data_IF_513748891100
#
_entry.id   IF_513748891100
#
_cell.length_a   1.000
_cell.length_b   1.000
_cell.length_c   1.000
_cell.angle_alpha   90.00
_cell.angle_beta   90.00
_cell.angle_gamma   90.00
#
_symmetry.space_group_name_H-M   'P 1'
#
loop_
_entity.id
_entity.type
_entity.pdbx_description
1 polymer ?
#
# COMPACT_ATOMS: atom_id res chain seq x y z
N UNK A 1 -0.90 -25.20 -8.81
CA UNK A 1 0.09 -24.29 -9.12
C UNK A 1 -0.88 -24.04 -10.37
N UNK A 2 -0.90 -22.48 -10.37
CA UNK A 2 -1.48 -21.37 -11.39
C UNK A 2 -0.59 -20.50 -11.73
N UNK A 3 -1.06 -20.04 -12.99
CA UNK A 3 -0.50 -18.90 -14.00
C UNK A 3 -1.38 -17.71 -14.40
N UNK A 4 -1.14 -16.36 -14.36
CA UNK A 4 -1.02 -15.43 -15.27
C UNK A 4 -1.01 -15.90 -16.57
N UNK A 5 -1.88 -16.12 -17.69
CA UNK A 5 -1.75 -16.08 -19.00
C UNK A 5 -2.15 -14.92 -19.63
N UNK A 6 -1.03 -14.24 -19.92
CA UNK A 6 -1.41 -12.99 -20.79
C UNK A 6 -1.20 -12.74 -22.22
N UNK A 7 -2.40 -12.28 -22.65
CA UNK A 7 -2.52 -12.22 -24.09
C UNK A 7 -2.27 -10.66 -24.64
N UNK A 8 -1.01 -10.04 -25.53
CA UNK A 8 -1.01 -9.04 -26.04
C UNK A 8 -1.99 -9.74 -27.74
N UNK A 9 -3.32 -8.70 -27.92
CA UNK A 9 -4.36 -8.57 -28.89
C UNK A 9 -4.15 -7.12 -29.95
N UNK A 10 -2.71 -6.66 -29.71
CA UNK A 10 -2.20 -5.40 -30.48
C UNK A 10 -1.56 -5.87 -31.53
N UNK A 11 -1.61 -4.76 -32.48
CA UNK A 11 -0.54 -4.86 -33.88
C UNK A 11 0.47 -5.03 -33.52
N UNK A 12 1.08 -4.26 -32.60
CA UNK A 12 2.85 -3.89 -32.23
C UNK A 12 2.72 -4.75 -30.72
N UNK A 13 4.03 -5.15 -30.32
CA UNK A 13 4.83 -5.51 -28.83
C UNK A 13 4.29 -4.68 -28.19
N UNK A 14 4.19 -5.27 -26.74
CA UNK A 14 3.58 -4.33 -25.35
C UNK A 14 4.17 -4.63 -24.34
N UNK A 15 4.83 -4.26 -23.76
CA UNK A 15 5.83 -4.13 -22.63
C UNK A 15 4.67 -4.13 -21.43
N UNK A 16 4.67 -4.75 -20.49
CA UNK A 16 4.18 -4.70 -18.80
C UNK A 16 5.44 -5.06 -17.63
N UNK A 17 5.17 -4.21 -17.32
CA UNK A 17 5.86 -4.24 -15.69
C UNK A 17 5.08 -5.33 -14.73
N UNK A 18 5.99 -6.62 -14.49
CA UNK A 18 5.03 -7.46 -13.38
C UNK A 18 5.76 -7.75 -11.98
N UNK A 19 4.57 -6.74 -11.08
CA UNK A 19 5.31 -6.47 -9.97
C UNK A 19 4.89 -7.92 -9.11
N UNK A 20 5.76 -8.47 -8.22
CA UNK A 20 5.06 -9.40 -7.04
C UNK A 20 5.11 -10.89 -7.74
N UNK A 21 5.58 -10.61 -9.68
CA UNK A 21 5.25 -11.56 -10.21
C UNK A 21 6.73 -11.81 -11.85
N UNK A 22 7.32 -12.65 -12.33
CA UNK A 22 7.91 -12.82 -13.10
C UNK A 22 9.34 -12.56 -12.53
N UNK A 23 9.85 -12.37 -11.08
CA UNK A 23 10.78 -11.90 -10.35
C UNK A 23 11.05 -10.58 -10.49
N UNK A 24 9.63 -9.64 -10.47
CA UNK A 24 9.68 -8.33 -10.42
C UNK A 24 10.48 -7.60 -11.60
N UNK A 25 10.30 -8.52 -13.29
CA UNK A 25 10.90 -8.05 -14.08
C UNK A 25 9.99 -8.04 -15.47
N UNK A 26 9.98 -6.84 -16.02
CA UNK A 26 9.31 -6.70 -17.29
C UNK A 26 9.59 -7.52 -17.85
N UNK A 27 8.37 -7.82 -18.67
CA UNK A 27 7.48 -8.44 -19.67
C UNK A 27 7.45 -7.75 -21.13
N UNK A 28 8.36 -8.24 -22.01
CA UNK A 28 7.94 -7.48 -23.91
C UNK A 28 7.14 -9.15 -24.18
N UNK A 29 5.97 -8.69 -24.88
CA UNK A 29 4.76 -9.72 -25.66
C UNK A 29 4.94 -9.19 -26.78
N UNK A 30 4.77 -9.75 -27.88
CA UNK A 30 5.21 -9.34 -29.30
C UNK A 30 3.63 -9.60 -29.62
N UNK A 31 3.20 -8.45 -31.02
CA UNK A 31 2.68 -8.62 -31.40
C UNK A 31 1.39 -10.03 -31.44
N UNK A 32 0.01 -9.86 -31.50
CA UNK A 32 -0.59 -11.03 -31.18
C UNK A 32 0.01 -12.20 -30.38
N UNK A 33 0.85 -11.89 -29.81
CA UNK A 33 1.75 -13.06 -28.74
C UNK A 33 1.18 -13.39 -27.28
N UNK A 34 1.35 -14.17 -26.58
CA UNK A 34 0.98 -14.85 -25.52
C UNK A 34 2.04 -15.04 -24.94
N UNK A 35 2.01 -14.86 -23.03
CA UNK A 35 3.47 -15.18 -22.23
C UNK A 35 2.32 -15.83 -21.19
N UNK A 36 2.86 -16.96 -20.09
CA UNK A 36 2.43 -17.68 -19.13
C UNK A 36 3.73 -17.24 -18.10
N UNK A 37 3.00 -16.73 -16.75
CA UNK A 37 3.87 -16.02 -15.59
C UNK A 37 3.06 -16.95 -14.62
N UNK A 38 4.16 -17.92 -13.93
CA UNK A 38 3.97 -18.55 -12.60
C UNK A 38 3.06 -17.80 -11.56
N UNK A 39 2.32 -18.03 -10.86
CA UNK A 39 1.37 -17.27 -9.66
C UNK A 39 0.98 -18.45 -8.83
N UNK A 40 2.05 -18.86 -7.82
CA UNK A 40 1.59 -19.52 -6.77
C UNK A 40 0.21 -18.64 -5.44
N UNK A 41 -0.52 -19.73 -4.91
CA UNK A 41 -1.55 -19.25 -3.97
C UNK A 41 -0.56 -18.63 -2.87
N UNK A 42 -0.95 -17.41 -2.41
CA UNK A 42 -0.49 -16.61 -1.37
C UNK A 42 -0.08 -15.20 -1.90
N UNK A 43 0.38 -15.52 -3.51
CA UNK A 43 0.85 -14.19 -3.77
C UNK A 43 -0.01 -13.40 -4.52
N UNK A 44 0.87 -11.94 -4.52
CA UNK A 44 -0.01 -11.10 -4.54
C UNK A 44 1.21 -9.64 -5.23
N UNK A 45 0.26 -9.25 -6.40
CA UNK A 45 1.20 -8.33 -7.16
C UNK A 45 0.26 -7.98 -8.45
N UNK A 46 0.67 -7.32 -9.38
CA UNK A 46 0.15 -6.51 -10.61
C UNK A 46 1.18 -7.01 -11.67
N UNK A 47 0.15 -6.83 -12.90
CA UNK A 47 0.33 -6.76 -14.56
C UNK A 47 0.28 -5.53 -14.88
N UNK A 48 0.99 -4.59 -15.08
CA UNK A 48 0.78 -3.26 -15.49
C UNK A 48 1.27 -2.79 -16.85
N UNK A 49 0.43 -2.60 -17.86
CA UNK A 49 0.52 -2.22 -19.02
C UNK A 49 1.86 -0.75 -19.25
N UNK A 50 2.58 -0.55 -20.02
CA UNK A 50 3.33 0.72 -19.94
C UNK A 50 3.43 1.17 -21.47
N UNK A 51 2.83 2.45 -21.54
CA UNK A 51 2.91 3.39 -22.70
C UNK A 51 3.71 4.79 -22.70
N UNK A 52 4.58 4.48 -24.02
CA UNK A 52 5.43 5.80 -24.29
C UNK A 52 6.72 5.23 -22.76
N UNK A 53 7.22 5.01 -22.23
CA UNK A 53 7.69 4.74 -20.62
C UNK A 53 6.95 4.78 -19.52
N UNK A 54 5.82 5.46 -19.75
CA UNK A 54 4.71 5.69 -18.64
C UNK A 54 3.87 4.63 -18.28
N UNK A 55 3.63 3.98 -17.09
CA UNK A 55 2.55 3.20 -16.63
C UNK A 55 1.31 3.63 -16.77
N UNK A 56 0.22 2.78 -17.38
CA UNK A 56 -1.00 2.99 -17.51
C UNK A 56 -2.28 2.34 -16.97
N UNK A 57 -3.01 1.22 -17.65
CA UNK A 57 -4.07 0.57 -17.20
C UNK A 57 -2.98 -1.18 -16.47
N UNK A 58 -3.79 -1.32 -15.25
CA UNK A 58 -3.18 -2.16 -14.81
C UNK A 58 -4.27 -3.24 -14.31
N UNK A 59 -3.71 -4.73 -13.79
CA UNK A 59 -4.26 -6.00 -13.55
C UNK A 59 -3.86 -6.40 -12.35
N UNK A 60 -4.37 -6.16 -10.94
CA UNK A 60 -3.66 -6.26 -9.97
C UNK A 60 -4.57 -7.70 -9.59
N UNK A 61 -3.14 -8.87 -8.79
CA UNK A 61 -3.99 -9.95 -8.41
C UNK A 61 -3.54 -10.38 -7.27
N UNK A 62 -4.51 -11.02 -6.22
CA UNK A 62 -3.90 -11.68 -5.20
C UNK A 62 -4.25 -12.95 -5.47
N UNK A 63 -3.32 -14.27 -4.99
CA UNK A 63 -3.72 -15.55 -5.75
C UNK A 63 -4.42 -16.10 -4.54
N UNK A 64 -5.51 -17.07 -4.61
CA UNK A 64 -5.71 -17.23 -3.00
C UNK A 64 -5.96 -16.76 -1.78
N UNK A 65 -6.17 -15.56 -2.14
CA UNK A 65 -6.47 -14.56 -0.98
C UNK A 65 -7.41 -14.26 -0.20
N UNK A 66 -8.46 -13.95 -0.48
CA UNK A 66 -9.55 -13.41 0.42
C UNK A 66 -10.68 -14.74 0.61
N UNK A 67 -11.01 -15.40 1.93
CA UNK A 67 -11.42 -16.65 2.02
C UNK A 67 -11.09 -18.11 1.05
N UNK A 68 -9.94 -17.44 0.65
CA UNK A 68 -8.49 -18.64 -0.10
C UNK A 68 -9.36 -18.59 -1.73
N UNK A 69 -10.13 -17.34 -2.36
CA UNK A 69 -10.21 -16.83 -3.02
C UNK A 69 -9.23 -15.98 -3.79
N UNK A 70 -9.09 -15.97 -5.31
CA UNK A 70 -8.22 -15.52 -6.05
C UNK A 70 -9.49 -14.26 -5.71
N UNK A 71 -8.40 -12.48 -5.52
CA UNK A 71 -8.76 -11.18 -6.11
C UNK A 71 -8.11 -10.75 -7.27
N UNK A 72 -9.26 -10.49 -7.79
CA UNK A 72 -8.33 -9.58 -9.69
C UNK A 72 -9.45 -8.31 -9.68
N UNK A 73 -8.70 -7.61 -10.37
CA UNK A 73 -9.33 -6.12 -10.70
C UNK A 73 -8.55 -5.91 -11.86
N UNK A 74 -9.09 -4.51 -12.00
CA UNK A 74 -8.65 -3.72 -13.31
C UNK A 74 -8.81 -2.60 -13.18
N UNK A 75 -7.33 -2.00 -13.21
CA UNK A 75 -7.23 -0.21 -12.27
C UNK A 75 -6.57 0.55 -13.31
N UNK A 76 -6.92 1.50 -13.36
CA UNK A 76 -6.65 2.57 -14.58
C UNK A 76 -6.16 3.95 -13.86
N UNK A 77 -5.62 3.58 -12.20
CA UNK A 77 -5.35 4.70 -11.43
C UNK A 77 -4.00 4.99 -11.41
N UNK A 78 -3.45 4.68 -12.48
CA UNK A 78 -2.17 5.03 -12.86
C UNK A 78 -1.76 5.43 -14.14
N UNK A 79 -2.89 5.18 -15.01
CA UNK A 79 -2.86 6.19 -16.36
C UNK A 79 -4.39 5.16 -17.26
N UNK A 80 -3.82 5.53 -18.32
CA UNK A 80 -4.34 4.25 -19.21
C UNK A 80 -3.92 4.84 -20.86
N UNK A 81 -3.49 3.68 -21.32
CA UNK A 81 -2.80 3.90 -23.33
C UNK A 81 -3.59 2.78 -23.72
N UNK A 82 -4.04 1.67 -23.32
CA UNK A 82 -4.43 0.58 -24.02
C UNK A 82 -5.91 0.26 -23.37
N UNK A 83 -6.15 -0.84 -23.39
CA UNK A 83 -7.31 -1.73 -23.18
C UNK A 83 -6.93 -2.97 -22.52
N UNK A 84 -7.23 -2.95 -21.30
CA UNK A 84 -6.99 -4.51 -20.00
C UNK A 84 -7.78 -5.36 -19.80
N UNK A 85 -8.26 -6.25 -19.96
CA UNK A 85 -9.47 -7.16 -19.23
C UNK A 85 -8.50 -8.02 -18.17
N UNK A 86 -9.12 -8.97 -17.23
CA UNK A 86 -8.88 -10.13 -16.53
C UNK A 86 -9.91 -10.80 -16.14
N UNK A 87 -9.93 -11.93 -16.02
CA UNK A 87 -10.90 -13.41 -15.55
C UNK A 87 -10.52 -14.22 -15.20
N UNK A 88 -10.95 -15.42 -14.19
CA UNK A 88 -10.58 -16.29 -14.16
C UNK A 88 -10.61 -17.48 -15.34
N UNK A 89 -9.61 -18.31 -15.70
CA UNK A 89 -9.62 -19.19 -16.63
C UNK A 89 -11.18 -20.35 -16.43
N UNK A 90 -12.37 -20.34 -17.60
CA UNK A 90 -13.29 -21.36 -17.01
C UNK A 90 -14.37 -20.63 -17.22
N UNK A 91 -14.36 -19.19 -16.23
CA UNK A 91 -15.26 -18.05 -15.95
C UNK A 91 -15.94 -18.19 -17.13
N UNK A 92 -17.33 -17.77 -17.69
CA UNK A 92 -18.32 -17.38 -18.12
C UNK A 92 -18.04 -16.02 -19.14
N UNK A 93 -18.17 -15.98 -20.41
CA UNK A 93 -18.56 -15.27 -21.03
C UNK A 93 -19.16 -13.49 -20.53
N UNK A 94 -18.29 -12.51 -20.22
CA UNK A 94 -19.07 -11.33 -20.04
C UNK A 94 -19.07 -11.17 -18.19
N UNK A 95 -18.41 -12.02 -17.63
CA UNK A 95 -17.39 -12.09 -16.28
C UNK A 95 -16.59 -11.88 -16.08
N UNK A 96 -15.69 -10.99 -17.11
CA UNK A 96 -14.38 -10.86 -17.25
C UNK A 96 -14.50 -9.04 -16.28
N UNK A 97 -13.45 -8.44 -15.78
CA UNK A 97 -13.25 -7.08 -15.09
C UNK A 97 -12.66 -6.47 -16.28
N UNK A 98 -12.48 -4.85 -16.01
CA UNK A 98 -11.96 -4.28 -17.43
C UNK A 98 -12.97 -3.31 -18.05
N UNK A 99 -12.63 -2.39 -18.74
CA UNK A 99 -13.59 -1.73 -20.02
C UNK A 99 -12.62 -2.07 -21.13
N UNK A 100 -12.81 -3.19 -21.92
CA UNK A 100 -12.63 -3.77 -23.03
C UNK A 100 -12.52 -2.82 -24.39
N UNK A 101 -12.91 -1.83 -24.25
CA UNK A 101 -13.03 -0.62 -25.04
C UNK A 101 -12.62 0.22 -24.74
N UNK A 102 -12.04 0.54 -23.57
CA UNK A 102 -11.42 1.71 -22.52
C UNK A 102 -11.21 2.86 -23.59
N UNK A 103 -9.77 2.91 -24.45
CA UNK A 103 -9.07 4.24 -25.65
C UNK A 103 -10.26 4.28 -26.00
N UNK A 104 -11.21 3.77 -27.15
CA UNK A 104 -12.15 4.27 -27.69
C UNK A 104 -13.37 4.59 -26.97
N UNK A 105 -13.68 4.17 -25.68
CA UNK A 105 -14.62 5.13 -24.81
C UNK A 105 -14.09 6.40 -24.38
N UNK A 106 -12.69 6.31 -23.79
CA UNK A 106 -12.23 7.77 -23.84
C UNK A 106 -12.24 8.50 -25.05
N UNK A 107 -11.74 8.28 -25.97
CA UNK A 107 -12.31 9.30 -27.39
C UNK A 107 -12.95 9.70 -27.49
N UNK A 108 -14.11 9.02 -27.38
CA UNK A 108 -15.49 9.60 -27.57
C UNK A 108 -16.33 10.19 -26.99
N UNK A 109 -15.95 10.48 -25.33
CA UNK A 109 -16.59 11.31 -24.72
C UNK A 109 -15.36 12.53 -24.96
N UNK A 110 -14.14 12.03 -24.93
CA UNK A 110 -12.76 13.49 -25.20
C UNK A 110 -13.98 13.95 -26.91
N UNK A 111 -13.91 13.55 -27.51
CA UNK A 111 -14.38 14.52 -28.20
C UNK A 111 -15.92 15.17 -28.65
N UNK A 112 -16.40 14.79 -27.25
CA UNK A 112 -17.89 15.32 -27.17
C UNK A 112 -17.73 16.43 -25.98
N UNK A 113 -16.00 16.47 -25.06
CA UNK A 113 -15.81 17.71 -24.68
C UNK A 113 -16.40 19.26 -24.97
N UNK A 114 -16.96 20.37 -24.20
CA UNK A 114 -16.64 21.93 -24.55
C UNK A 114 -14.84 21.55 -24.57
N UNK A 115 -14.87 22.90 -25.04
CA UNK A 115 -13.26 23.29 -25.12
C UNK A 115 -12.97 23.68 -23.93
N UNK A 116 -13.62 24.10 -22.92
CA UNK A 116 -13.07 24.45 -21.48
C UNK A 116 -12.90 23.44 -20.36
N UNK A 117 -13.12 22.31 -20.85
CA UNK A 117 -13.44 20.91 -20.30
C UNK A 117 -12.40 20.49 -20.92
N UNK A 118 -11.78 20.48 -22.35
CA UNK A 118 -10.72 19.68 -22.80
C UNK A 118 -9.35 20.65 -22.04
N UNK A 119 -9.78 21.88 -22.08
CA UNK A 119 -8.63 23.01 -21.45
C UNK A 119 -8.04 22.35 -19.74
N UNK A 120 -9.70 22.20 -18.96
CA UNK A 120 -9.34 21.53 -17.93
C UNK A 120 -8.19 20.18 -17.69
N UNK A 121 -7.97 19.82 -18.78
CA UNK A 121 -7.51 18.38 -18.93
C UNK A 121 -6.63 18.61 -19.50
N UNK A 122 -5.43 19.54 -19.82
CA UNK A 122 -4.14 20.03 -20.66
C UNK A 122 -3.34 19.31 -19.93
N UNK A 123 -2.28 18.68 -20.21
CA UNK A 123 -1.46 17.95 -19.51
C UNK A 123 -1.52 16.89 -18.67
N UNK A 124 -3.26 16.48 -18.80
CA UNK A 124 -3.19 15.10 -18.15
C UNK A 124 -4.23 14.41 -18.99
N UNK A 125 -4.44 14.65 -20.45
CA UNK A 125 -4.66 13.96 -21.74
C UNK A 125 -4.00 14.10 -22.99
N UNK A 126 -3.46 13.33 -23.23
CA UNK A 126 -2.28 13.27 -24.59
C UNK A 126 -2.77 13.04 -25.59
N UNK A 127 -2.41 13.97 -26.95
CA UNK A 127 -3.08 13.14 -27.69
C UNK A 127 -2.20 13.18 -29.10
N UNK A 128 -3.02 12.19 -30.37
CA UNK A 128 -1.76 11.84 -31.10
C UNK A 128 -2.20 12.96 -32.42
N UNK A 129 -1.63 12.89 -33.32
CA UNK A 129 -1.34 14.14 -34.31
C UNK A 129 -2.97 14.31 -35.19
N UNK A 130 -3.66 13.79 -34.82
CA UNK A 130 -5.20 13.50 -35.55
C UNK A 130 -6.43 14.36 -34.34
N UNK A 131 -5.85 14.36 -32.95
CA UNK A 131 -6.09 14.84 -31.96
C UNK A 131 -7.28 13.87 -31.13
N UNK A 132 -6.83 12.25 -31.72
CA UNK A 132 -7.15 11.62 -30.73
C UNK A 132 -6.35 11.27 -29.40
N UNK A 133 -7.47 10.53 -28.26
CA UNK A 133 -6.57 10.54 -27.19
C UNK A 133 -5.72 9.09 -27.37
N UNK A 134 -4.32 9.31 -27.00
CA UNK A 134 -3.42 8.34 -27.73
C UNK A 134 -2.98 7.84 -25.68
N UNK A 135 -2.95 8.79 -24.66
CA UNK A 135 -2.75 8.29 -23.10
C UNK A 135 -3.43 9.07 -22.47
N UNK A 136 -3.77 8.59 -20.82
CA UNK A 136 -4.48 9.66 -20.23
C UNK A 136 -3.16 9.77 -18.85
N UNK A 137 -3.24 10.53 -18.21
CA UNK A 137 -2.12 10.37 -16.89
C UNK A 137 -3.02 9.86 -15.69
N UNK A 138 -2.44 9.67 -14.37
CA UNK A 138 -2.95 9.26 -13.47
C UNK A 138 -4.22 9.88 -12.99
N UNK A 139 -5.64 9.41 -13.11
CA UNK A 139 -6.64 9.89 -12.52
C UNK A 139 -6.44 10.27 -10.90
N UNK A 140 -5.63 9.69 -10.28
CA UNK A 140 -6.22 9.28 -8.59
C UNK A 140 -5.07 10.78 -8.17
N UNK A 141 -4.79 11.36 -9.09
CA UNK A 141 -3.40 12.60 -8.80
C UNK A 141 -4.24 13.75 -9.17
N UNK A 142 -5.68 13.45 -10.12
CA UNK A 142 -6.52 15.50 -10.43
C UNK A 142 -7.53 14.96 -11.32
N UNK A 143 -8.40 15.40 -10.33
CA UNK A 143 -9.97 14.94 -9.67
C UNK A 143 -10.79 15.26 -10.73
N UNK A 144 -10.23 16.40 -11.94
CA UNK A 144 -11.15 16.55 -13.24
C UNK A 144 -10.96 15.58 -14.44
N UNK A 145 -10.02 14.84 -14.38
CA UNK A 145 -9.39 13.54 -15.16
C UNK A 145 -10.11 12.44 -14.48
N UNK A 146 -10.44 12.17 -12.98
CA UNK A 146 -11.12 11.47 -12.61
C UNK A 146 -12.40 11.80 -12.66
N UNK A 147 -12.99 12.43 -12.86
CA UNK A 147 -14.41 13.50 -13.25
C UNK A 147 -14.54 12.72 -14.63
N UNK A 148 -14.17 13.08 -15.84
CA UNK A 148 -13.63 12.62 -16.84
C UNK A 148 -13.82 11.01 -17.20
N UNK A 149 -13.20 10.32 -16.26
CA UNK A 149 -13.29 9.03 -16.69
C UNK A 149 -14.36 8.41 -16.61
N UNK A 150 -14.65 8.46 -15.18
CA UNK A 150 -15.96 8.63 -14.63
C UNK A 150 -17.40 8.51 -15.77
N UNK A 151 -17.17 9.41 -16.80
CA UNK A 151 -18.09 9.64 -17.32
C UNK A 151 -18.60 8.61 -18.63
N UNK A 152 -17.48 7.38 -18.65
CA UNK A 152 -17.16 6.72 -19.21
C UNK A 152 -17.11 4.96 -19.39
N UNK A 153 -16.04 4.92 -18.04
CA UNK A 153 -15.96 3.82 -17.46
C UNK A 153 -15.94 3.16 -15.94
N UNK A 154 -17.19 4.20 -15.11
CA UNK A 154 -17.62 4.19 -13.35
C UNK A 154 -17.72 2.91 -13.46
N UNK A 155 -17.04 1.43 -12.42
CA UNK A 155 -17.98 0.42 -12.45
C UNK A 155 -17.29 -0.64 -13.59
N UNK A 156 -16.56 -0.29 -14.37
CA UNK A 156 -16.55 -1.05 -15.95
C UNK A 156 -14.85 -1.29 -15.04
N UNK A 157 -14.03 -0.52 -14.54
CA UNK A 157 -12.24 -0.46 -13.99
C UNK A 157 -12.65 0.34 -12.90
N UNK A 158 -11.61 0.39 -12.17
CA UNK A 158 -10.90 1.18 -10.59
C UNK A 158 -10.60 2.23 -11.30
N UNK A 159 -11.17 3.67 -11.12
CA UNK A 159 -11.02 4.79 -11.42
C UNK A 159 -10.07 6.01 -10.66
N UNK A 160 -10.82 6.20 -9.40
CA UNK A 160 -10.01 6.40 -7.94
C UNK A 160 -9.31 5.76 -6.74
N UNK A 161 -9.35 6.35 -5.99
CA UNK A 161 -8.89 5.71 -5.03
C UNK A 161 -10.22 5.15 -4.21
N UNK A 162 -10.29 3.86 -4.37
CA UNK A 162 -11.72 3.26 -3.77
C UNK A 162 -11.89 3.07 -1.97
N UNK A 163 -11.84 2.04 -1.90
CA UNK A 163 -12.14 1.81 -0.23
C UNK A 163 -10.97 1.75 0.24
N UNK A 164 -10.45 2.66 0.88
CA UNK A 164 -9.65 2.80 1.42
C UNK A 164 -9.07 3.37 2.55
N UNK A 165 -8.62 2.99 4.29
CA UNK A 165 -8.52 3.61 5.07
C UNK A 165 -10.25 3.80 5.54
N UNK A 166 -10.51 4.90 5.79
CA UNK A 166 -11.98 6.11 6.55
C UNK A 166 -12.86 6.31 5.18
N UNK A 167 -11.99 6.15 3.82
CA UNK A 167 -12.84 6.40 2.56
C UNK A 167 -13.26 5.28 2.11
N UNK A 168 -14.96 4.92 2.53
CA UNK A 168 -15.66 3.99 1.82
C UNK A 168 -15.65 4.16 0.14
N UNK A 169 -14.86 5.00 -0.77
CA UNK A 169 -14.28 4.54 -1.90
C UNK A 169 -15.57 4.96 -2.91
N UNK A 170 -15.55 5.04 -4.25
CA UNK A 170 -16.99 4.62 -4.94
C UNK A 170 -17.33 3.46 -5.10
N UNK A 171 -18.56 3.11 -4.93
CA UNK A 171 -19.16 2.21 -4.60
C UNK A 171 -19.31 1.52 -5.69
N UNK A 172 -18.85 2.11 -7.12
CA UNK A 172 -18.95 1.53 -8.26
C UNK A 172 -17.40 0.81 -8.71
N UNK A 173 -16.47 1.73 -7.87
CA UNK A 173 -14.81 0.98 -8.12
C UNK A 173 -14.90 -0.28 -7.40
N UNK A 174 -15.66 -0.26 -6.19
CA UNK A 174 -15.53 -1.45 -5.15
C UNK A 174 -16.45 -2.61 -5.42
N UNK A 175 -16.89 -2.51 -6.39
CA UNK A 175 -18.27 -3.80 -6.80
C UNK A 175 -17.13 -4.52 -8.07
N UNK A 176 -15.88 -3.73 -8.98
CA UNK A 176 -15.40 -4.56 -9.49
C UNK A 176 -14.18 -5.42 -8.90
N UNK A 177 -13.63 -4.96 -7.24
CA UNK A 177 -12.72 -5.81 -6.76
C UNK A 177 -13.19 -6.85 -5.88
N UNK A 178 -14.13 -7.40 -6.67
CA UNK A 178 -14.93 -8.54 -5.80
C UNK A 178 -14.26 -10.14 -5.93
N UNK A 179 -14.06 -11.03 -4.89
CA UNK A 179 -13.63 -12.21 -5.15
C UNK A 179 -13.95 -12.98 -6.29
N UNK A 180 -13.00 -13.94 -6.67
CA UNK A 180 -13.62 -15.04 -7.78
C UNK A 180 -13.71 -16.03 -7.15
N UNK A 181 -13.91 -17.62 -7.72
CA UNK A 181 -14.17 -18.33 -7.49
C UNK A 181 -12.74 -19.36 -7.14
N UNK A 182 -12.35 -19.82 -5.93
CA UNK A 182 -11.12 -20.16 -5.15
C UNK A 182 -10.10 -19.85 -6.08
N UNK A 183 -9.22 -20.73 -6.04
CA UNK A 183 -7.37 -20.21 -6.66
C UNK A 183 -7.76 -21.08 -8.54
N UNK A 184 -7.54 -20.13 -9.47
CA UNK A 184 -7.24 -20.74 -10.84
C UNK A 184 -6.62 -19.82 -11.01
N UNK A 185 -6.17 -20.63 -12.61
CA UNK A 185 -5.55 -19.55 -14.07
C UNK A 185 -6.00 -18.09 -14.18
N UNK A 186 -5.37 -16.80 -14.42
CA UNK A 186 -6.10 -15.57 -14.62
C UNK A 186 -5.56 -15.44 -15.97
N UNK A 187 -6.36 -15.50 -16.92
CA UNK A 187 -6.93 -14.82 -18.48
C UNK A 187 -6.70 -13.18 -18.12
N UNK A 188 -5.86 -12.71 -18.56
CA UNK A 188 -5.13 -11.08 -18.98
C UNK A 188 -5.08 -10.85 -20.39
N UNK A 189 -5.99 -10.13 -21.21
CA UNK A 189 -5.83 -10.04 -22.22
C UNK A 189 -5.64 -8.29 -22.53
N UNK A 190 -4.70 -7.89 -23.17
CA UNK A 190 -3.87 -6.32 -23.59
C UNK A 190 -4.50 -6.10 -24.98
N UNK A 191 -5.02 -5.18 -25.29
CA UNK A 191 -5.26 -4.60 -27.26
C UNK A 191 -5.58 -3.26 -27.23
N UNK A 192 -4.90 -2.98 -28.36
CA UNK A 192 -5.11 -1.45 -28.88
C UNK A 192 -6.45 -1.30 -29.23
N UNK A 193 -7.43 -2.72 -29.59
CA UNK A 193 -8.62 -2.53 -30.59
C UNK A 193 -9.76 -2.97 -29.18
N UNK A 194 -10.09 -4.08 -29.47
CA UNK A 194 -10.90 -4.93 -28.95
C UNK A 194 -10.36 -5.72 -27.45
N UNK A 195 -10.03 -5.57 -25.56
CA UNK A 195 -9.61 -6.69 -25.20
C UNK A 195 -10.71 -7.32 -24.40
N UNK A 196 -11.99 -8.06 -24.91
CA UNK A 196 -12.47 -8.76 -24.43
C UNK A 196 -11.70 -10.54 -24.19
N UNK A 197 -11.66 -11.34 -23.34
CA UNK A 197 -11.55 -12.36 -23.32
C UNK A 197 -11.82 -12.93 -24.60
N UNK A 198 -13.10 -13.10 -24.85
CA UNK A 198 -13.82 -13.74 -26.66
C UNK A 198 -14.22 -12.80 -27.09
N UNK A 199 -13.50 -11.99 -28.43
CA UNK A 199 -14.37 -10.74 -28.84
C UNK A 199 -14.79 -11.14 -30.25
N UNK A 200 -15.28 -12.48 -30.23
CA UNK A 200 -16.76 -12.69 -30.94
C UNK A 200 -17.71 -13.19 -30.32
N UNK A 201 -18.05 -12.96 -28.55
CA UNK A 201 -19.39 -12.76 -28.23
C UNK A 201 -19.65 -11.54 -27.39
N UNK A 202 -20.51 -10.77 -27.69
CA UNK A 202 -21.21 -9.73 -27.38
C UNK A 202 -20.59 -9.58 -26.14
N UNK A 203 -20.31 -8.43 -25.50
CA UNK A 203 -19.90 -8.17 -23.99
C UNK A 203 -21.87 -8.12 -23.16
N UNK A 204 -21.92 -9.17 -22.59
CA UNK A 204 -23.65 -9.21 -21.58
C UNK A 204 -23.13 -8.33 -20.49
N UNK A 205 -21.86 -8.53 -20.24
CA UNK A 205 -21.85 -7.55 -18.99
C UNK A 205 -21.75 -7.76 -17.24
N UNK A 206 -21.05 -7.32 -16.57
CA UNK A 206 -21.96 -7.06 -15.20
C UNK A 206 -23.23 -6.17 -15.46
N UNK A 207 -24.32 -6.42 -15.59
CA UNK A 207 -25.67 -5.11 -15.82
C UNK A 207 -25.53 -4.43 -15.25
N UNK A 208 -25.18 -3.49 -14.91
CA UNK A 208 -25.24 -1.95 -14.44
C UNK A 208 -26.30 -1.99 -14.89
N UNK A 209 -27.78 -2.18 -14.17
CA UNK A 209 -28.91 -1.65 -14.03
C UNK A 209 -28.86 -0.11 -14.33
N UNK A 210 -28.69 0.40 -15.47
CA UNK A 210 -28.83 2.20 -15.38
C UNK A 210 -29.60 2.95 -14.64
N UNK A 211 -28.59 3.59 -13.55
CA UNK A 211 -29.27 4.54 -12.74
C UNK A 211 -29.54 5.92 -13.15
N UNK A 212 -31.15 5.55 -13.83
CA UNK A 212 -31.93 6.30 -14.90
C UNK A 212 -31.87 7.56 -14.07
N UNK A 213 -30.84 8.62 -14.70
CA UNK A 213 -31.14 10.11 -14.59
C UNK A 213 -32.62 10.80 -14.66
N UNK A 214 -33.38 10.30 -14.06
CA UNK A 214 -34.87 11.07 -13.94
C UNK A 214 -35.03 12.53 -14.94
N UNK A 215 -34.77 12.66 -16.40
CA UNK A 215 -36.26 13.67 -16.53
C UNK A 215 -37.39 13.30 -16.84
N UNK A 216 -37.98 13.73 -16.61
CA UNK A 216 -39.80 13.78 -16.22
C UNK A 216 -40.58 13.21 -17.70
N UNK A 217 -41.00 12.13 -17.33
CA UNK A 217 -42.24 12.02 -18.31
C UNK A 217 -43.24 10.29 -17.99
N UNK A 218 -44.16 10.47 -17.48
CA UNK A 218 -45.11 9.28 -17.75
C UNK A 218 -45.37 7.90 -17.09
N UNK A 219 -46.24 7.79 -17.66
CA UNK A 219 -46.86 6.13 -17.03
C UNK A 219 -47.20 4.87 -17.92
N UNK A 220 -47.30 3.29 -17.97
CA UNK A 220 -47.72 2.84 -17.17
C UNK A 220 -47.66 1.48 -17.14
N UNK A 221 -48.25 1.00 -16.28
CA UNK A 221 -48.56 -0.63 -15.67
C UNK A 221 -48.08 -1.91 -16.75
N UNK A 222 -47.53 -3.41 -16.45
CA UNK A 222 -48.43 -3.99 -14.90
C UNK A 222 -48.02 -5.42 -15.48
N UNK A 223 -48.61 -6.31 -13.93
CA UNK A 223 -48.39 -7.75 -14.35
C UNK A 223 -46.98 -8.74 -13.66
N UNK A 224 -47.34 -9.40 -12.53
CA UNK A 224 -46.91 -11.12 -12.50
C UNK A 224 -45.69 -11.95 -12.60
N UNK A 225 -45.24 -12.39 -11.79
CA UNK A 225 -45.37 -13.67 -11.05
C UNK A 225 -45.38 -14.86 -12.20
N UNK A 226 -44.52 -15.81 -11.87
CA UNK A 226 -45.01 -17.01 -10.48
C UNK A 226 -43.68 -17.65 -10.51
N UNK A 227 -43.98 -18.55 -8.92
CA UNK A 227 -43.28 -19.51 -7.99
C UNK A 227 -42.68 -20.58 -9.13
N UNK A 228 -41.20 -21.13 -8.38
CA UNK A 228 -41.51 -22.79 -7.75
C UNK A 228 -40.71 -22.82 -6.89
N UNK A 229 -40.70 -24.06 -5.92
CA UNK A 229 -40.12 -24.10 -5.12
C UNK A 229 -39.49 -25.47 -5.26
N UNK A 230 -38.44 -25.84 -4.09
CA UNK A 230 -38.32 -27.81 -4.00
C UNK A 230 -37.85 -27.61 -2.42
N UNK A 231 -38.37 -28.42 -1.22
CA UNK A 231 -37.53 -28.35 -0.08
C UNK A 231 -37.00 -30.15 0.13
N UNK A 232 -36.00 -30.27 0.66
CA UNK A 232 -35.84 -31.49 2.29
C UNK A 232 -34.21 -31.57 2.12
N UNK A 233 -33.44 -31.66 3.30
CA UNK A 233 -34.07 -32.22 4.21
C UNK A 233 -33.27 -33.79 4.77
N UNK A 234 -32.69 -34.13 6.02
CA UNK A 234 -31.94 -35.16 6.28
C UNK A 234 -30.99 -34.55 6.50
N UNK A 235 -30.35 -34.61 8.08
CA UNK A 235 -30.31 -34.92 9.12
C UNK A 235 -28.74 -35.45 9.86
N UNK A 236 -28.29 -34.88 10.94
CA UNK A 236 -27.40 -35.72 11.74
C UNK A 236 -28.16 -36.99 12.74
N UNK A 237 -27.09 -37.68 13.35
CA UNK A 237 -26.33 -37.32 14.05
C UNK A 237 -25.44 -38.28 14.54
N UNK A 238 -24.62 -37.41 15.81
CA UNK A 238 -24.02 -38.43 17.07
C UNK A 238 -22.60 -37.79 17.47
N UNK A 239 -22.44 -37.42 18.81
CA UNK A 239 -21.40 -37.20 19.44
C UNK A 239 -19.81 -38.56 19.98
N UNK A 240 -18.83 -38.30 20.46
CA UNK A 240 -19.00 -37.53 21.90
C UNK A 240 -17.62 -37.44 22.79
N UNK A 241 -17.31 -37.45 23.78
CA UNK A 241 -16.59 -36.39 24.48
C UNK A 241 -15.41 -36.80 24.81
N UNK A 242 -14.33 -36.52 25.20
CA UNK A 242 -13.35 -36.74 26.46
C UNK A 242 -12.37 -35.60 27.34
N UNK A 243 -12.40 -35.62 28.41
CA UNK A 243 -11.34 -34.97 29.40
C UNK A 243 -10.18 -35.46 29.67
N UNK A 244 -9.20 -35.59 30.20
CA UNK A 244 -8.76 -34.32 31.15
C UNK A 244 -7.65 -33.54 31.01
N UNK A 245 -6.22 -33.15 31.41
CA UNK A 245 -6.05 -33.24 32.89
C UNK A 245 -4.78 -31.92 33.77
N UNK A 246 -4.74 -31.93 34.23
CA UNK A 246 -4.10 -30.77 35.30
C UNK A 246 -2.64 -31.04 35.92
N UNK A 247 -2.03 -30.20 35.89
CA UNK A 247 -0.89 -29.37 37.01
C UNK A 247 0.48 -28.58 36.64
N UNK A 248 0.26 -27.35 37.21
CA UNK A 248 1.09 -27.27 38.63
C UNK A 248 2.66 -27.04 38.59
N UNK A 249 3.74 -26.40 39.23
CA UNK A 249 3.26 -25.10 39.54
C UNK A 249 4.75 -25.31 40.28
N UNK A 250 5.71 -24.01 40.21
CA UNK A 250 6.39 -23.46 41.02
C UNK A 250 7.49 -22.17 40.16
N UNK A 251 7.15 -20.95 40.79
CA UNK A 251 7.77 -20.44 42.40
C UNK A 251 9.05 -20.65 42.84
N UNK A 252 10.10 -19.87 42.49
CA UNK A 252 10.91 -19.24 43.18
C UNK A 252 11.61 -17.80 43.14
N UNK A 253 11.08 -17.07 43.86
CA UNK A 253 11.52 -15.53 44.29
C UNK A 253 12.73 -15.75 44.77
N UNK A 254 13.80 -15.13 44.35
CA UNK A 254 15.12 -14.19 44.75
C UNK A 254 14.50 -13.06 45.46
N UNK A 255 15.03 -12.46 46.68
CA UNK A 255 15.22 -11.29 46.86
C UNK A 255 16.66 -10.36 46.60
N UNK A 256 16.23 -9.03 46.52
CA UNK A 256 17.58 -8.22 46.07
C UNK A 256 17.92 -7.60 47.06
N UNK A 257 18.96 -6.58 47.12
CA UNK A 257 19.87 -6.19 47.69
C UNK A 257 21.39 -5.26 47.45
N UNK A 258 21.72 -4.38 47.68
CA UNK A 258 21.67 -3.39 47.44
C UNK A 258 22.79 -2.64 46.53
N UNK A 259 22.37 -1.48 45.88
CA UNK A 259 23.07 -0.67 45.07
C UNK A 259 24.52 -0.22 45.44
N UNK A 260 25.43 -0.43 44.86
CA UNK A 260 26.78 0.75 44.96
C UNK A 260 26.94 1.65 44.12
N UNK A 261 27.00 2.77 44.24
CA UNK A 261 27.31 3.97 43.50
C UNK A 261 28.20 4.20 42.85
N UNK A 262 28.48 3.67 41.30
CA UNK A 262 29.61 3.49 40.26
C UNK A 262 29.54 5.26 40.00
N UNK A 263 30.33 5.81 40.12
CA UNK A 263 30.71 6.88 39.53
C UNK A 263 31.08 6.67 37.96
N UNK A 264 30.58 7.17 37.03
CA UNK A 264 30.72 6.61 35.32
C UNK A 264 31.34 8.11 34.99
N UNK A 265 32.58 8.26 34.48
CA UNK A 265 33.30 9.50 34.23
C UNK A 265 32.91 9.24 32.87
N UNK A 266 32.33 10.15 32.26
CA UNK A 266 31.45 10.20 30.90
C UNK A 266 33.13 10.41 30.15
N UNK A 267 33.15 9.65 29.49
CA UNK A 267 34.56 9.68 28.10
C UNK A 267 33.59 9.71 26.80
N UNK A 268 33.58 11.33 26.49
CA UNK A 268 33.20 11.96 25.35
C UNK A 268 33.81 11.78 24.58
N UNK A 269 33.74 9.96 24.04
CA UNK A 269 33.78 9.62 21.96
C UNK A 269 33.48 10.76 21.43
N UNK A 270 34.64 10.86 20.65
CA UNK A 270 34.43 12.54 19.70
C UNK A 270 33.49 11.75 18.62
N UNK A 271 32.63 11.98 18.32
CA UNK A 271 31.66 11.76 16.85
C UNK A 271 32.45 11.80 15.82
N UNK A 272 32.68 10.73 14.96
CA UNK A 272 33.50 11.03 13.85
C UNK A 272 32.44 11.57 13.03
N UNK A 273 32.85 12.60 12.34
CA UNK A 273 31.66 13.31 11.57
C UNK A 273 31.51 12.46 10.66
N UNK A 274 30.22 12.61 10.23
CA UNK A 274 29.64 11.50 9.02
C UNK A 274 30.33 11.80 7.27
N UNK A 275 30.71 10.72 7.08
CA UNK A 275 31.87 10.65 6.15
C UNK A 275 31.38 9.96 4.99
N UNK A 276 30.23 10.71 4.30
CA UNK A 276 29.11 9.95 3.33
C UNK A 276 27.65 10.00 3.60
N UNK A 277 26.75 9.08 2.84
CA UNK A 277 25.39 8.77 2.83
C UNK A 277 25.10 8.16 3.60
N UNK A 278 23.86 8.52 4.41
CA UNK A 278 23.55 7.52 5.13
C UNK A 278 22.64 8.11 6.53
N UNK A 279 23.09 7.62 7.81
CA UNK A 279 22.69 8.34 9.18
C UNK A 279 23.65 7.89 9.70
N UNK A 280 24.01 9.24 10.95
CA UNK A 280 24.43 8.93 11.99
C UNK A 280 23.27 8.37 13.03
N UNK A 281 23.19 7.18 13.90
CA UNK A 281 22.03 6.27 14.48
C UNK A 281 22.48 6.59 16.32
N UNK A 282 22.08 6.98 17.05
CA UNK A 282 22.35 7.31 18.47
C UNK A 282 21.68 5.87 19.22
N UNK A 283 22.04 5.36 20.16
CA UNK A 283 21.17 4.55 21.41
C UNK A 283 21.50 5.43 22.57
N UNK A 284 20.00 6.13 22.99
CA UNK A 284 19.88 6.71 24.21
C UNK A 284 19.11 6.49 25.33
N UNK A 285 19.85 4.98 25.61
CA UNK A 285 19.85 4.09 26.75
C UNK A 285 20.70 3.43 27.41
N UNK A 286 20.13 3.32 28.63
CA UNK A 286 21.48 1.97 29.56
C UNK A 286 21.81 0.40 29.15
N UNK A 287 20.73 -0.40 27.84
CA UNK A 287 20.97 -1.19 27.39
C UNK A 287 21.52 -0.89 25.75
N UNK A 288 21.93 -2.46 25.75
CA UNK A 288 21.93 -2.48 23.63
C UNK A 288 21.11 -2.44 22.95
N UNK A 289 21.24 -2.43 22.10
CA UNK A 289 19.35 -1.82 21.32
C UNK A 289 19.85 -2.57 19.54
N UNK A 290 19.67 -3.57 19.33
CA UNK A 290 19.30 -3.48 17.55
C UNK A 290 18.29 -2.90 17.08
N UNK A 291 18.78 -2.24 16.15
CA UNK A 291 17.96 -1.49 14.85
C UNK A 291 17.84 -2.02 13.31
N UNK A 292 16.50 -2.47 12.67
CA UNK A 292 16.33 -2.68 11.80
C UNK A 292 15.76 -1.76 10.83
N UNK A 293 16.53 -1.94 9.66
CA UNK A 293 16.52 -1.02 8.67
C UNK A 293 15.27 -1.84 7.38
N UNK A 294 14.23 -0.80 6.80
CA UNK A 294 13.34 -1.25 5.74
C UNK A 294 13.37 -0.09 4.35
N UNK A 295 13.76 -0.69 3.61
CA UNK A 295 13.90 0.09 2.11
C UNK A 295 12.31 -0.58 1.80
N UNK A 296 11.66 0.77 1.51
CA UNK A 296 9.76 0.36 1.44
C UNK A 296 9.48 -0.22 0.36
N UNK A 297 8.92 -1.01 -0.17
CA UNK A 297 8.03 -1.64 -1.50
C UNK A 297 7.66 -0.43 -2.51
N UNK A 298 6.58 0.47 -1.99
CA UNK A 298 5.89 1.04 -2.46
C UNK A 298 7.13 2.56 -3.21
N UNK A 299 8.65 2.21 -2.55
CA UNK A 299 9.37 2.92 -3.74
C UNK A 299 9.56 3.02 -4.87
N UNK A 300 9.26 1.39 -4.74
CA UNK A 300 9.82 0.65 -6.30
C UNK A 300 11.43 -0.01 -6.44
N UNK A 301 12.18 0.42 -5.20
CA UNK A 301 13.17 -0.37 -4.82
C UNK A 301 13.26 -1.03 -3.80
N UNK A 302 12.14 -1.16 -3.02
CA UNK A 302 12.45 -1.72 -1.42
C UNK A 302 11.18 -3.05 -1.63
N UNK A 303 11.49 -3.73 -0.19
CA UNK A 303 10.75 -5.15 -0.01
C UNK A 303 10.36 -5.13 0.95
N UNK A 304 10.54 -4.22 1.86
CA UNK A 304 9.17 -4.10 2.78
C UNK A 304 8.29 -4.02 3.00
N UNK A 305 7.00 -4.80 2.86
CA UNK A 305 5.34 -4.22 3.38
C UNK A 305 5.00 -3.92 4.15
N UNK A 306 3.67 -3.96 3.80
CA UNK A 306 2.43 -3.38 5.17
C UNK A 306 2.92 -3.84 6.75
N UNK A 307 3.68 -5.19 6.63
CA UNK A 307 3.94 -5.53 7.79
C UNK A 307 5.54 -5.24 8.55
N UNK A 308 5.73 -4.88 7.74
CA UNK A 308 7.76 -3.96 7.64
C UNK A 308 8.33 -5.94 8.27
N UNK A 309 8.57 -6.66 7.68
CA UNK A 309 8.17 -8.32 7.37
C UNK A 309 9.32 -9.01 6.84
N UNK A 310 10.29 -7.43 6.14
CA UNK A 310 11.91 -7.45 5.20
C UNK A 310 12.65 -6.85 5.47
N UNK A 311 13.35 -6.52 6.45
CA UNK A 311 14.35 -5.89 6.53
C UNK A 311 15.81 -6.12 5.63
N UNK A 312 15.98 -5.04 5.40
CA UNK A 312 17.39 -4.68 4.32
C UNK A 312 18.75 -5.16 5.36
N UNK A 313 18.60 -4.88 6.59
CA UNK A 313 19.87 -5.01 7.60
C UNK A 313 19.35 -4.20 8.86
N UNK A 314 20.15 -5.28 8.96
CA UNK A 314 20.33 -4.85 10.92
C UNK A 314 21.44 -4.30 11.56
N UNK A 315 21.63 -3.20 12.98
CA UNK A 315 22.57 -2.75 13.63
C UNK A 315 22.52 -2.77 15.06
N UNK A 316 23.49 -3.25 15.48
CA UNK A 316 23.58 -3.31 16.60
C UNK A 316 24.33 -1.75 17.13
N UNK A 317 23.63 -0.70 18.55
CA UNK A 317 24.26 -0.18 19.16
C UNK A 317 24.02 -0.18 20.91
N UNK A 318 25.61 -0.09 21.39
CA UNK A 318 25.95 0.03 22.66
C UNK A 318 25.06 1.16 23.35
N UNK A 319 25.02 0.80 24.77
CA UNK A 319 24.27 2.27 25.19
C UNK A 319 25.07 3.93 25.27
N UNK A 320 24.18 4.42 25.00
CA UNK A 320 24.49 5.88 24.89
C UNK A 320 25.65 5.97 23.85
N UNK A 321 25.59 4.64 22.42
CA UNK A 321 26.57 5.36 21.71
C UNK A 321 25.94 5.61 20.50
N UNK A 322 26.80 6.16 19.84
CA UNK A 322 26.42 6.39 18.50
C UNK A 322 27.47 6.36 16.92
N UNK A 323 26.58 5.35 16.14
CA UNK A 323 27.17 4.80 14.85
C UNK A 323 27.10 5.57 13.89
N UNK A 324 27.95 5.12 13.08
CA UNK A 324 27.73 6.03 11.31
C UNK A 324 27.17 4.43 10.16
N UNK A 325 26.08 4.64 10.29
CA UNK A 325 25.20 3.35 9.33
C UNK A 325 25.09 4.03 7.54
N UNK A 326 26.02 3.95 6.83
CA UNK A 326 26.29 4.11 5.44
C UNK A 326 24.86 3.52 4.35
N UNK A 327 24.76 3.74 3.75
CA UNK A 327 23.65 3.65 3.14
C UNK A 327 23.48 4.33 1.54
N UNK A 328 22.73 3.25 0.35
CA UNK A 328 22.71 3.52 -1.02
C UNK A 328 22.04 5.09 -0.93
N UNK A 329 21.96 5.96 -1.91
CA UNK A 329 21.23 7.32 -2.03
C UNK A 329 20.14 6.63 -2.74
N UNK A 330 19.83 5.75 -3.03
CA UNK A 330 18.33 5.39 -3.15
C UNK A 330 17.58 4.50 -2.04
N UNK A 331 18.10 4.69 -0.87
CA UNK A 331 17.42 4.43 0.01
C UNK A 331 16.26 4.82 0.65
N UNK A 332 15.21 4.55 0.67
CA UNK A 332 13.61 5.38 1.16
C UNK A 332 12.60 4.22 1.61
N UNK A 333 13.21 4.67 3.23
CA UNK A 333 13.15 3.90 4.42
C UNK A 333 12.89 4.19 5.42
N UNK A 334 12.76 3.23 6.55
CA UNK A 334 12.63 3.34 7.77
C UNK A 334 13.58 2.89 8.81
N UNK A 335 14.27 3.36 10.18
CA UNK A 335 15.14 2.68 10.91
C UNK A 335 13.92 2.68 12.27
N UNK A 336 14.37 1.30 12.97
CA UNK A 336 13.12 0.99 13.99
C UNK A 336 14.17 0.39 15.14
N UNK A 337 13.26 0.39 16.27
CA UNK A 337 14.20 -0.84 17.51
C UNK A 337 13.34 -1.90 17.10
N UNK A 338 14.44 -2.96 17.58
CA UNK A 338 13.77 -4.17 17.07
C UNK A 338 13.63 -4.51 15.74
N UNK A 339 12.78 -5.67 15.95
CA UNK A 339 11.98 -6.10 14.08
C UNK A 339 10.15 -6.17 14.51
N UNK A 340 9.81 -5.75 15.58
CA UNK A 340 8.64 -6.22 16.47
C UNK A 340 8.12 -4.90 16.32
N UNK A 341 6.51 -5.11 15.74
CA UNK A 341 5.48 -3.77 15.75
C UNK A 341 4.67 -4.21 17.08
N UNK A 342 4.30 -2.87 17.64
CA UNK A 342 4.15 -1.72 17.75
C UNK A 342 5.48 -1.29 17.99
N UNK A 343 5.65 -0.48 17.08
CA UNK A 343 6.97 0.33 17.31
C UNK A 343 7.14 2.04 16.71
N UNK A 344 8.33 3.06 17.54
CA UNK A 344 8.20 4.37 16.77
C UNK A 344 9.32 4.00 15.49
N UNK A 345 9.45 4.68 15.19
CA UNK A 345 10.27 5.02 13.44
C UNK A 345 10.41 6.06 13.60
N UNK A 346 12.07 6.37 12.62
CA UNK A 346 12.85 6.84 12.06
C UNK A 346 12.76 7.35 10.68
N UNK A 347 11.68 7.88 9.98
CA UNK A 347 11.28 7.62 8.65
C UNK A 347 12.03 8.80 7.76
N UNK A 348 12.89 8.14 6.48
CA UNK A 348 13.58 8.76 5.74
C UNK A 348 13.91 8.51 4.49
N UNK A 349 14.94 9.55 3.26
CA UNK A 349 15.14 9.11 2.08
C UNK A 349 16.16 9.60 2.41
N UNK A 350 17.55 8.67 1.72
CA UNK A 350 18.96 9.75 1.74
C UNK A 350 18.83 10.41 0.31
N UNK A 351 18.11 10.25 -0.51
CA UNK A 351 18.07 11.60 -1.33
C UNK A 351 16.85 11.56 -2.26
N UNK A 352 16.13 12.95 -1.92
CA UNK A 352 15.07 13.24 -1.87
C UNK A 352 15.40 14.01 -3.71
N UNK A 353 14.24 13.78 -4.45
CA UNK A 353 14.32 13.99 -6.02
C UNK A 353 14.25 15.16 -6.06
N UNK A 354 13.67 16.58 -5.35
CA UNK A 354 13.14 17.64 -5.21
C UNK A 354 14.42 18.56 -5.01
N UNK A 355 15.78 17.89 -4.44
CA UNK A 355 16.67 19.00 -3.99
C UNK A 355 17.87 18.43 -3.86
N UNK A 356 18.03 17.15 -4.10
CA UNK A 356 18.95 16.19 -3.88
C UNK A 356 19.65 16.24 -2.09
N UNK A 357 18.90 16.58 -1.17
CA UNK A 357 19.24 16.00 0.34
C UNK A 357 19.03 14.62 0.68
N UNK A 358 19.07 15.01 1.78
CA UNK A 358 18.51 13.76 3.30
C UNK A 358 17.03 14.29 3.17
N UNK A 359 16.13 13.60 3.89
CA UNK A 359 14.90 14.02 4.30
C UNK A 359 14.56 13.40 5.11
N UNK A 360 13.69 13.25 6.34
CA UNK A 360 13.56 12.68 7.27
C UNK A 360 12.75 13.21 8.76
N UNK A 361 11.61 12.00 9.03
CA UNK A 361 10.80 12.73 10.56
C UNK A 361 10.40 11.34 11.43
N UNK A 362 9.75 11.88 12.45
CA UNK A 362 9.59 10.48 13.35
C UNK A 362 8.34 10.61 13.15
N UNK A 363 8.09 9.00 13.39
CA UNK A 363 6.37 8.15 13.04
C UNK A 363 6.43 7.68 14.19
N UNK A 364 5.16 7.80 14.41
CA UNK A 364 3.90 6.94 15.52
C UNK A 364 2.83 6.33 14.77
N UNK A 365 2.55 6.37 13.63
CA UNK A 365 1.37 5.61 12.92
C UNK A 365 1.62 4.39 12.87
N UNK A 366 2.80 3.49 13.52
CA UNK A 366 2.86 1.92 13.79
C UNK A 366 3.22 1.63 15.69
N UNK A 367 2.52 2.91 16.07
CA UNK A 367 2.69 3.02 17.49
C UNK A 367 3.94 3.67 18.08
N UNK A 368 4.39 3.37 18.96
CA UNK A 368 5.80 4.48 20.22
C UNK A 368 6.27 3.26 21.22
N UNK A 369 7.54 2.98 20.98
CA UNK A 369 7.95 2.05 21.91
C UNK A 369 9.60 2.76 22.70
N UNK A 370 9.34 4.27 22.64
CA UNK A 370 9.99 4.89 23.14
C UNK A 370 10.15 6.69 22.27
N UNK A 371 10.98 7.83 22.98
CA UNK A 371 10.97 8.66 22.41
C UNK A 371 12.07 8.94 20.73
N UNK A 372 12.09 9.57 20.08
CA UNK A 372 12.74 9.60 18.97
C UNK A 372 12.88 11.10 18.46
N UNK A 373 13.94 11.35 18.41
CA UNK A 373 14.40 12.52 16.89
C UNK A 373 15.51 12.55 15.97
N UNK A 374 15.07 13.27 14.70
CA UNK A 374 16.18 13.73 14.01
C UNK A 374 16.32 14.92 13.10
N UNK A 375 17.91 15.23 13.18
CA UNK A 375 18.52 16.41 13.05
C UNK A 375 19.33 16.81 11.65
N UNK A 376 19.48 17.20 11.11
CA UNK A 376 20.61 17.40 9.56
C UNK A 376 21.84 17.25 10.80
N UNK A 377 22.83 17.18 9.71
CA UNK A 377 24.27 16.56 9.69
C UNK A 377 25.20 17.77 8.82
N UNK A 378 24.41 18.45 8.00
CA UNK A 378 24.77 19.55 6.78
C UNK A 378 25.79 20.58 7.81
N UNK A 379 25.50 21.09 9.31
CA UNK A 379 25.76 21.93 10.21
C UNK A 379 24.96 22.82 10.10
N UNK A 380 23.86 22.92 9.29
CA UNK A 380 22.25 23.58 9.84
C UNK A 380 21.80 23.58 11.14
N UNK A 381 22.23 22.28 11.78
CA UNK A 381 21.21 21.98 13.21
C UNK A 381 19.90 22.18 13.30
N UNK A 382 19.03 21.72 12.20
CA UNK A 382 17.55 21.79 12.17
C UNK A 382 17.25 20.35 12.56
N UNK A 383 16.33 20.43 13.20
CA UNK A 383 15.75 19.26 14.14
C UNK A 383 14.40 18.89 14.33
N UNK A 384 13.75 18.15 14.40
CA UNK A 384 12.67 17.55 14.47
C UNK A 384 11.95 16.20 15.23
N UNK A 385 11.39 15.72 16.11
CA UNK A 385 10.72 14.45 16.69
C UNK A 385 10.83 15.48 18.11
N UNK A 386 10.43 14.32 19.19
CA UNK A 386 10.54 14.65 20.51
C UNK A 386 11.56 13.46 21.48
N UNK A 387 11.67 14.29 22.86
CA UNK A 387 12.41 13.62 24.07
C UNK A 387 11.98 13.26 25.15
N UNK A 388 10.12 13.82 25.00
CA UNK A 388 9.62 13.23 26.02
C UNK A 388 8.66 12.09 26.00
N UNK A 389 9.16 10.86 27.38
CA UNK A 389 8.69 10.16 27.43
C UNK A 389 7.31 9.87 27.42
N UNK A 390 6.05 9.87 26.60
CA UNK A 390 4.97 9.65 26.21
C UNK A 390 4.32 8.29 26.35
N UNK A 391 4.97 7.33 26.77
CA UNK A 391 4.53 5.83 27.26
C UNK A 391 4.08 5.96 28.62
N UNK A 392 4.88 6.28 29.22
CA UNK A 392 4.88 6.64 30.68
C UNK A 392 3.49 7.73 30.92
N UNK A 393 2.26 7.03 31.87
CA UNK A 393 1.55 8.12 32.41
C UNK A 393 0.09 7.88 30.77
N UNK A 394 0.40 7.19 30.25
CA UNK A 394 -0.45 7.08 29.08
C UNK A 394 -1.82 6.39 29.62
N UNK A 395 -3.15 6.30 29.02
CA UNK A 395 -4.42 5.77 29.59
C UNK A 395 -4.07 4.52 29.37
N UNK A 396 -4.86 3.56 29.99
CA UNK A 396 -4.70 1.80 29.69
C UNK A 396 -5.15 1.64 28.15
N UNK A 397 -6.24 2.30 27.68
CA UNK A 397 -6.93 1.79 26.42
C UNK A 397 -5.44 2.16 25.42
N UNK A 398 -4.99 3.18 25.91
CA UNK A 398 -3.87 3.44 24.39
C UNK A 398 -2.64 2.44 24.22
N UNK A 399 -2.21 1.54 25.31
CA UNK A 399 -1.51 0.44 25.07
C UNK A 399 -1.74 -0.42 23.95
N UNK A 400 -1.18 -0.85 23.16
CA UNK A 400 -0.92 -2.13 22.38
C UNK A 400 0.24 -3.60 23.17
N UNK A 401 0.24 -4.21 22.84
CA UNK A 401 1.59 -5.34 22.69
C UNK A 401 2.26 -5.52 21.67
N UNK A 402 3.72 -5.76 21.53
CA UNK A 402 4.44 -6.09 20.72
C UNK A 402 4.28 -8.14 20.96
N UNK A 403 4.59 -8.70 19.37
CA UNK A 403 4.48 -10.19 19.70
C UNK A 403 5.42 -10.72 20.50
N UNK A 404 6.62 -10.20 21.39
CA UNK A 404 7.03 -10.77 22.43
C UNK A 404 6.78 -10.13 24.05
N UNK A 405 5.65 -9.99 24.06
CA UNK A 405 4.40 -8.96 24.99
C UNK A 405 4.95 -7.63 25.54
N UNK A 406 6.17 -7.00 24.96
CA UNK A 406 6.70 -5.72 24.94
C UNK A 406 5.31 -4.82 25.25
N UNK A 407 4.85 -4.07 26.79
CA UNK A 407 3.84 -3.31 26.10
C UNK A 407 4.24 -1.44 25.74
N UNK A 408 3.65 -1.33 25.01
CA UNK A 408 3.95 0.13 24.19
C UNK A 408 2.86 0.69 23.54
N UNK A 409 2.73 1.97 23.12
CA UNK A 409 1.71 2.29 22.97
C UNK A 409 1.07 1.88 21.18
N UNK A 410 -0.01 1.52 20.82
CA UNK A 410 -0.44 0.99 19.98
C UNK A 410 -0.33 2.07 18.48
N UNK A 411 -0.35 1.16 17.40
CA UNK A 411 -0.88 1.56 16.46
C UNK A 411 -1.85 2.09 15.99
N UNK A 412 -1.70 3.67 15.45
CA UNK A 412 -2.70 4.92 15.67
C UNK A 412 -3.48 4.58 14.00
N UNK A 413 -2.44 4.35 13.23
CA UNK A 413 -3.35 3.69 11.83
C UNK A 413 -3.34 2.20 11.75
N UNK A 414 -3.49 1.09 12.64
CA UNK A 414 -3.67 0.50 12.90
C UNK A 414 -2.40 -0.72 11.98
N UNK A 415 -2.43 -2.19 11.41
CA UNK A 415 -1.47 -2.62 10.57
C UNK A 415 -2.33 -2.40 8.82
N UNK A 416 -1.78 -1.13 8.70
CA UNK A 416 -1.88 -0.21 7.21
C UNK A 416 -3.17 -0.72 6.43
N UNK A 417 -3.90 0.55 7.36
CA UNK A 417 -5.39 -0.25 6.79
C UNK A 417 -6.25 -0.62 8.15
N UNK A 418 -5.61 -0.57 9.34
CA UNK A 418 -6.63 -1.34 10.58
C UNK A 418 -7.52 0.27 11.08
N UNK A 419 -8.13 0.28 11.88
CA UNK A 419 -8.68 1.18 12.34
C UNK A 419 -8.36 2.01 13.27
N UNK A 420 -6.87 1.84 13.78
CA UNK A 420 -6.00 2.59 14.80
C UNK A 420 -6.67 2.16 16.12
N UNK A 421 -5.58 2.48 17.15
CA UNK A 421 -5.91 3.27 18.41
C UNK A 421 -6.32 4.76 18.51
N UNK A 422 -7.51 4.91 18.71
CA UNK A 422 -7.94 6.09 19.22
C UNK A 422 -7.51 6.75 20.24
N UNK A 423 -7.37 6.08 21.58
CA UNK A 423 -7.00 6.75 22.45
C UNK A 423 -5.30 7.08 22.56
N UNK A 424 -4.67 5.99 21.69
CA UNK A 424 -3.12 6.56 21.33
C UNK A 424 -2.84 7.64 20.67
N UNK A 425 -3.89 7.88 19.86
CA UNK A 425 -4.16 8.88 18.61
C UNK A 425 -4.27 10.40 19.82
N UNK A 426 -5.25 10.13 20.90
CA UNK A 426 -5.97 11.20 21.22
C UNK A 426 -5.19 11.31 21.86
N UNK A 427 -3.93 10.86 22.66
CA UNK A 427 -3.00 11.19 23.74
C UNK A 427 -1.45 11.25 22.82
N UNK A 428 -1.16 10.97 22.53
CA UNK A 428 -0.16 11.17 21.49
C UNK A 428 0.10 12.75 20.68
N UNK A 429 -1.42 12.83 20.17
CA UNK A 429 -1.58 14.73 19.86
C UNK A 429 -1.91 15.60 21.24
N UNK A 430 -1.94 14.69 22.48
CA UNK A 430 -2.27 15.42 23.75
C UNK A 430 -1.03 16.29 24.53
N UNK A 431 0.11 15.14 24.11
CA UNK A 431 1.57 15.02 24.39
C UNK A 431 2.88 15.89 23.25
N UNK A 432 2.05 15.78 22.11
CA UNK A 432 3.16 15.99 21.55
C UNK A 432 2.46 17.30 20.29
N UNK A 433 1.71 17.26 20.00
CA UNK A 433 0.75 18.26 19.36
C UNK A 433 0.52 17.42 17.58
N UNK A 434 0.92 17.87 16.86
CA UNK A 434 0.99 17.63 14.81
C UNK A 434 1.70 17.85 14.83
N UNK A 435 2.78 18.91 15.21
CA UNK A 435 4.15 19.23 14.72
C UNK A 435 5.18 18.69 14.59
N UNK A 436 4.96 17.68 15.91
CA UNK A 436 6.52 16.65 16.32
C UNK A 436 6.42 15.21 15.97
N UNK A 437 5.36 14.93 15.56
CA UNK A 437 5.80 13.46 14.77
C UNK A 437 4.52 12.99 14.41
N UNK A 438 4.67 12.17 13.01
CA UNK A 438 3.29 11.66 12.50
C UNK A 438 2.91 10.59 13.00
N UNK A 439 1.53 11.35 13.59
CA UNK A 439 0.68 10.36 14.55
C UNK A 439 -0.66 9.89 13.52
N UNK A 440 -1.08 10.58 12.83
CA UNK A 440 -2.38 10.17 11.97
C UNK A 440 -1.92 10.84 10.42
N UNK A 441 -2.21 10.34 9.67
CA UNK A 441 -2.11 10.78 8.03
C UNK A 441 -0.12 11.34 7.79
N UNK A 442 -0.22 11.69 6.75
CA UNK A 442 1.26 11.62 6.01
C UNK A 442 1.43 13.24 5.84
N UNK A 443 0.89 14.17 6.67
CA UNK A 443 0.91 15.49 6.14
C UNK A 443 0.72 16.50 7.74
N UNK A 444 1.49 17.57 7.71
CA UNK A 444 1.51 18.42 8.99
C UNK A 444 2.69 18.49 10.01
N UNK A 445 3.49 17.51 9.92
CA UNK A 445 5.09 17.59 10.64
C UNK A 445 5.54 18.46 9.45
N UNK A 446 7.20 19.40 10.27
CA UNK A 446 8.00 19.76 9.25
C UNK A 446 9.05 18.44 9.22
N UNK A 447 9.32 17.88 7.95
CA UNK A 447 10.65 17.06 7.65
C UNK A 447 12.30 17.73 8.30
N UNK A 448 13.12 16.99 8.06
CA UNK A 448 14.30 17.60 8.56
C UNK A 448 15.20 17.18 7.18
N UNK A 449 15.86 18.33 6.16
CA UNK A 449 16.26 18.25 5.54
C UNK A 449 17.97 17.93 5.50
N UNK A 450 19.03 17.89 4.90
CA UNK A 450 20.17 17.75 5.16
C UNK A 450 20.72 17.76 3.72
N UNK A 451 21.52 18.84 3.66
CA UNK A 451 21.81 18.69 2.15
C UNK A 451 23.39 17.71 1.94
N UNK A 452 23.90 17.20 3.00
CA UNK A 452 25.24 16.24 2.55
C UNK A 452 24.40 14.88 2.43
N UNK A 453 23.36 14.59 2.57
CA UNK A 453 22.94 13.43 2.33
C UNK A 453 22.99 12.65 3.34
N UNK A 454 23.21 13.00 4.65
CA UNK A 454 23.15 12.56 5.90
C UNK A 454 22.26 12.79 7.32
N UNK A 455 21.59 12.60 7.83
CA UNK A 455 20.51 12.59 8.86
C UNK A 455 21.21 11.71 10.01
N UNK A 456 20.97 12.40 11.50
CA UNK A 456 21.00 12.16 13.10
C UNK A 456 20.10 11.32 13.52
N UNK A 457 19.77 10.30 13.47
CA UNK A 457 18.25 9.55 14.31
C UNK A 457 19.24 9.47 16.03
N UNK A 458 18.72 10.15 17.01
CA UNK A 458 18.54 9.73 18.33
C UNK A 458 17.10 8.75 18.62
N UNK A 459 16.83 7.67 19.59
CA UNK A 459 16.37 7.19 20.11
C UNK A 459 16.60 6.51 21.30
N UNK A 460 15.47 7.05 22.00
CA UNK A 460 15.78 7.12 23.46
C UNK A 460 14.58 5.71 23.71
N UNK A 461 15.09 5.31 25.35
CA UNK A 461 14.32 4.16 25.85
C UNK A 461 13.97 4.70 27.07
N UNK A 462 12.62 4.22 27.34
CA UNK A 462 11.94 4.69 28.71
C UNK A 462 12.57 3.94 29.96
#
# INVERSE_FOLDING_TARGET
MHYLRIHNRSSRSQTFQCHGYNGNKDLTINANGQASIEAPDGTSGAIIAVHEGVIGEQCEITKCGWQGNDTIDISNICGAGGNLTCQQVGDAPGKFKGHETFMQACNQAWHKLSQDKKNQLNGHVFLDGSGNVKRIGAPKEFRPLEQFVRTFANGRTYIGVGAWGPSQGNPEDNKQSSAGKGSKDILIVYSDGNAAPDPSKKFTGQSLQAVTFNLLAVSSTSHDEVNEKVEDQVKEPVADEHAIVTEAAVDTKQEAQPANTVAFVAATASVKQASGPGILLTNKSDKKNTYFFYDNYWNGNGEAGANFDHPLKHVEVGPNQTVSVPLSYSFKGRVQRGDQLPATWGEFQVKASNDGGAHGDISLQQGCDGAATVASTDGTNVSNGFVKDIVKGAPAAAFGKKPNGEKVLASTEGNWNGPGNKAATDWEYKQLGSAKAYIKGGTGVPDVASKNNCLHFTFYVV
#
